data_IF_507317040105
#
_entry.id   IF_507317040105
#
_cell.length_a   1.000
_cell.length_b   1.000
_cell.length_c   1.000
_cell.angle_alpha   90.00
_cell.angle_beta   90.00
_cell.angle_gamma   90.00
#
_symmetry.space_group_name_H-M   'P 1'
#
loop_
_entity.id
_entity.type
_entity.pdbx_description
1 polymer ?
#
# COMPACT_ATOMS: atom_id res chain seq x y z
N UNK A 1 4.00 20.51 16.06
CA UNK A 1 3.89 18.98 16.93
C UNK A 1 2.62 18.91 16.75
N UNK A 2 1.62 18.04 16.31
CA UNK A 2 0.02 18.06 17.17
C UNK A 2 0.45 17.00 18.55
N UNK A 3 -0.67 17.15 19.63
CA UNK A 3 -0.72 16.40 20.46
C UNK A 3 -2.02 16.19 20.44
N UNK A 4 -1.99 14.84 21.00
CA UNK A 4 -3.43 13.60 20.83
C UNK A 4 -4.74 14.49 22.66
N UNK A 5 -5.42 14.07 22.85
CA UNK A 5 -6.03 14.59 23.65
C UNK A 5 -5.48 14.99 24.92
N UNK A 6 -4.42 13.59 25.78
CA UNK A 6 -3.79 13.36 26.77
C UNK A 6 -2.80 14.11 26.97
N UNK A 7 -2.12 15.15 26.16
CA UNK A 7 -1.14 15.90 25.88
C UNK A 7 0.25 15.10 24.90
N UNK A 8 -0.16 13.77 24.83
CA UNK A 8 1.29 12.59 24.14
C UNK A 8 1.43 13.13 22.73
N UNK A 9 2.54 13.47 22.61
CA UNK A 9 2.80 14.00 20.94
C UNK A 9 2.33 13.01 19.67
N UNK A 10 1.78 13.77 19.02
CA UNK A 10 1.68 12.39 17.84
C UNK A 10 2.96 12.25 16.93
N UNK A 11 2.99 10.85 16.25
CA UNK A 11 3.59 10.64 15.09
C UNK A 11 2.64 11.07 13.89
N UNK A 12 4.06 11.26 13.06
CA UNK A 12 3.06 11.73 11.79
C UNK A 12 2.26 10.75 10.81
N UNK A 13 2.49 9.14 11.38
CA UNK A 13 1.22 7.84 11.06
C UNK A 13 0.35 8.06 11.83
N UNK A 14 0.39 8.60 13.54
CA UNK A 14 -0.91 8.53 14.41
C UNK A 14 -2.22 9.95 13.58
N UNK A 15 -1.19 10.85 12.93
CA UNK A 15 -2.08 12.33 11.95
C UNK A 15 -2.32 12.17 11.23
N UNK A 16 -1.84 11.03 9.97
CA UNK A 16 -2.37 10.35 8.95
C UNK A 16 -3.72 9.40 9.48
N UNK A 17 -3.36 8.32 10.34
CA UNK A 17 -4.82 7.55 10.81
C UNK A 17 -5.84 8.49 11.24
N UNK A 18 -5.35 10.17 11.76
CA UNK A 18 -6.68 10.58 12.51
C UNK A 18 -7.24 11.25 10.99
N UNK A 19 -6.15 11.59 10.26
CA UNK A 19 -7.05 12.44 9.25
C UNK A 19 -7.49 11.41 7.85
N UNK A 20 -7.11 10.24 8.06
CA UNK A 20 -7.98 9.15 7.09
C UNK A 20 -9.82 8.84 8.17
N UNK A 21 -9.39 8.94 9.50
CA UNK A 21 -10.92 8.57 10.25
C UNK A 21 -11.62 9.77 10.01
N UNK A 22 -11.10 11.50 9.46
CA UNK A 22 -12.10 12.55 9.61
C UNK A 22 -12.57 12.41 7.87
N UNK A 23 -11.74 11.76 6.91
CA UNK A 23 -12.25 11.50 5.90
C UNK A 23 -13.28 10.67 5.51
N UNK A 24 -13.10 9.52 6.19
CA UNK A 24 -14.58 8.80 6.37
C UNK A 24 -15.59 9.42 6.97
N UNK A 25 -15.38 10.33 8.19
CA UNK A 25 -16.57 10.67 8.82
C UNK A 25 -16.82 11.95 7.85
N UNK A 26 -16.85 12.66 7.20
CA UNK A 26 -16.81 13.17 6.40
C UNK A 26 -17.57 13.18 5.23
N UNK A 27 -17.66 11.74 4.81
CA UNK A 27 -18.01 11.01 3.22
C UNK A 27 -17.58 11.13 2.43
N UNK A 28 -16.04 11.10 2.41
CA UNK A 28 -14.38 11.26 1.54
C UNK A 28 -14.86 9.97 0.58
N UNK A 29 -14.86 8.96 1.13
CA UNK A 29 -14.64 7.78 0.33
C UNK A 29 -16.20 7.11 -0.32
N UNK A 30 -17.36 7.63 0.36
CA UNK A 30 -18.64 7.85 0.05
C UNK A 30 -19.22 8.53 -1.35
N UNK A 31 -18.51 9.75 -1.60
CA UNK A 31 -18.70 10.51 -2.76
C UNK A 31 -17.90 9.98 -3.64
N UNK A 32 -16.48 10.14 -3.31
CA UNK A 32 -15.72 9.65 -4.32
C UNK A 32 -15.94 8.15 -5.16
N UNK A 33 -16.58 7.49 -4.15
CA UNK A 33 -17.15 5.83 -4.88
C UNK A 33 -18.59 6.75 -6.00
N UNK A 34 -19.07 7.20 -5.37
CA UNK A 34 -20.02 7.81 -6.58
C UNK A 34 -19.02 8.29 -7.92
N UNK A 35 -18.39 8.91 -8.17
CA UNK A 35 -17.93 9.72 -8.92
C UNK A 35 -16.48 9.10 -9.65
N UNK A 36 -15.88 8.07 -9.48
CA UNK A 36 -15.08 7.07 -9.63
C UNK A 36 -15.59 5.94 -10.50
N UNK A 37 -15.22 6.03 -11.63
CA UNK A 37 -16.30 5.07 -12.41
C UNK A 37 -15.23 3.66 -12.34
N UNK A 38 -15.99 2.60 -12.28
CA UNK A 38 -14.93 1.01 -12.26
C UNK A 38 -14.12 1.07 -13.38
N UNK A 39 -13.12 0.62 -12.83
CA UNK A 39 -12.13 0.02 -13.75
C UNK A 39 -11.70 -1.47 -13.95
N UNK A 40 -12.60 -1.91 -14.92
CA UNK A 40 -11.79 -3.47 -15.27
C UNK A 40 -10.52 -3.85 -15.32
N UNK A 41 -10.01 -4.82 -14.48
CA UNK A 41 -8.89 -5.20 -14.67
C UNK A 41 -8.80 -7.10 -14.28
N UNK A 42 -9.81 -7.32 -14.72
CA UNK A 42 -9.96 -9.08 -15.42
C UNK A 42 -8.87 -9.43 -16.09
N UNK A 43 -8.33 -8.80 -16.77
CA UNK A 43 -7.05 -9.11 -17.67
C UNK A 43 -5.67 -8.93 -17.06
N UNK A 44 -5.53 -8.52 -16.41
CA UNK A 44 -4.22 -7.83 -15.37
C UNK A 44 -4.02 -9.79 -14.34
N UNK A 45 -2.33 -9.97 -14.45
CA UNK A 45 -1.87 -11.75 -13.78
C UNK A 45 -1.91 -10.94 -12.61
N UNK A 46 -1.89 -11.85 -12.01
CA UNK A 46 -1.71 -11.65 -9.78
C UNK A 46 -0.54 -11.27 -9.99
N UNK A 47 0.37 -11.05 -8.84
CA UNK A 47 1.25 -10.36 -8.44
C UNK A 47 2.25 -11.76 -8.23
N UNK A 48 1.09 -12.66 -7.39
CA UNK A 48 1.55 -14.08 -6.51
C UNK A 48 1.84 -14.73 -7.62
N UNK A 49 1.66 -14.74 -8.98
CA UNK A 49 1.76 -15.65 -10.36
C UNK A 49 3.41 -15.08 -10.75
N UNK A 50 3.22 -14.03 -10.44
CA UNK A 50 4.85 -13.56 -10.84
C UNK A 50 5.84 -13.83 -9.97
N UNK A 51 5.95 -13.66 -8.58
CA UNK A 51 6.62 -14.02 -7.39
C UNK A 51 7.10 -15.68 -7.18
N UNK A 52 5.76 -16.42 -8.15
CA UNK A 52 6.37 -17.96 -7.89
C UNK A 52 7.31 -18.03 -8.79
N UNK A 53 7.81 -17.48 -9.44
CA UNK A 53 9.05 -17.34 -10.88
C UNK A 53 10.48 -17.45 -9.64
N UNK A 54 10.83 -18.44 -9.64
CA UNK A 54 12.12 -18.04 -8.65
C UNK A 54 13.70 -18.09 -9.26
N UNK A 55 13.43 -17.66 -10.26
CA UNK A 55 14.62 -17.46 -11.30
C UNK A 55 15.24 -15.94 -11.30
N UNK A 56 14.06 -15.03 -10.87
CA UNK A 56 14.78 -13.24 -11.17
C UNK A 56 13.92 -12.72 -9.67
N UNK A 57 14.61 -11.45 -9.16
CA UNK A 57 13.64 -10.28 -8.48
C UNK A 57 13.09 -9.89 -9.16
N UNK A 58 11.90 -9.94 -8.34
CA UNK A 58 10.42 -9.11 -8.69
C UNK A 58 10.67 -7.88 -8.03
N UNK A 59 10.42 -6.42 -8.80
CA UNK A 59 10.29 -5.50 -8.60
C UNK A 59 9.06 -4.79 -8.74
N UNK A 60 8.58 -3.56 -7.57
CA UNK A 60 7.34 -3.03 -7.42
C UNK A 60 7.79 -1.67 -7.89
N UNK A 61 7.25 -1.06 -8.68
CA UNK A 61 7.88 0.11 -9.11
C UNK A 61 6.83 1.18 -8.66
N UNK A 62 7.63 2.16 -8.20
CA UNK A 62 6.00 2.96 -7.20
C UNK A 62 6.38 4.63 -8.07
N UNK A 63 4.67 4.82 -7.99
CA UNK A 63 4.85 6.12 -8.41
C UNK A 63 4.36 6.90 -6.82
N UNK A 64 5.13 8.17 -7.10
CA UNK A 64 4.32 9.01 -6.32
C UNK A 64 5.10 10.62 -6.26
N UNK A 65 4.39 11.39 -5.76
CA UNK A 65 4.82 12.97 -6.20
C UNK A 65 5.26 13.79 -5.27
N UNK A 66 5.53 13.31 -4.19
CA UNK A 66 5.81 13.68 -2.50
C UNK A 66 5.84 12.94 -1.58
N UNK A 67 6.67 13.36 -0.68
CA UNK A 67 6.42 12.43 0.60
C UNK A 67 6.58 13.11 1.82
N UNK A 68 6.45 13.24 3.34
CA UNK A 68 6.59 13.93 4.42
C UNK A 68 8.10 14.49 4.25
N UNK A 69 9.00 13.65 3.50
CA UNK A 69 10.57 14.45 3.92
C UNK A 69 10.97 15.33 2.27
N UNK A 70 9.81 14.66 1.40
CA UNK A 70 10.15 15.27 0.22
C UNK A 70 9.09 16.40 -0.25
N UNK A 71 9.00 17.75 -0.75
CA UNK A 71 8.03 18.74 -1.15
C UNK A 71 7.19 17.91 -2.01
N UNK A 72 8.18 17.88 -3.11
CA UNK A 72 7.75 17.31 -4.55
C UNK A 72 8.94 17.02 -5.26
N UNK A 73 8.42 16.13 -6.14
CA UNK A 73 9.57 15.59 -6.96
C UNK A 73 9.14 16.61 -8.56
N UNK A 74 10.11 16.19 -9.15
CA UNK A 74 10.39 17.32 -10.07
C UNK A 74 9.25 16.35 -11.66
N UNK A 75 8.45 17.54 -12.23
CA UNK A 75 7.46 17.18 -13.22
C UNK A 75 7.65 16.01 -13.96
N UNK A 76 6.90 15.13 -13.89
CA UNK A 76 7.64 13.62 -14.32
C UNK A 76 6.06 13.30 -15.01
N UNK A 77 6.09 13.16 -16.14
CA UNK A 77 4.97 12.55 -16.97
C UNK A 77 4.60 10.77 -16.59
N UNK A 78 3.64 11.28 -15.62
CA UNK A 78 3.26 9.75 -15.12
C UNK A 78 2.90 8.50 -16.07
N UNK A 79 2.62 8.93 -17.07
CA UNK A 79 1.88 7.85 -17.94
C UNK A 79 3.75 7.44 -18.99
N UNK A 80 4.21 8.27 -19.14
CA UNK A 80 6.17 7.62 -19.54
C UNK A 80 6.58 6.96 -19.03
N UNK A 81 6.10 7.24 -17.69
CA UNK A 81 7.00 6.78 -16.37
C UNK A 81 6.47 5.22 -16.31
N UNK A 82 5.00 5.33 -15.92
CA UNK A 82 4.05 3.65 -16.58
C UNK A 82 5.04 3.22 -17.80
N UNK A 83 4.96 3.21 -18.89
CA UNK A 83 5.67 2.57 -19.77
C UNK A 83 7.21 2.27 -19.42
N UNK A 84 7.69 3.38 -19.04
CA UNK A 84 9.34 2.54 -18.62
C UNK A 84 9.05 1.87 -17.48
N UNK A 85 8.23 1.85 -16.49
CA UNK A 85 8.40 0.46 -15.63
C UNK A 85 8.11 -0.79 -16.53
N UNK A 86 7.10 -0.92 -16.65
CA UNK A 86 6.72 -1.84 -17.72
C UNK A 86 7.35 -2.31 -18.72
N UNK A 87 7.89 -1.73 -19.41
CA UNK A 87 9.35 -1.79 -20.50
C UNK A 87 10.46 -2.25 -19.65
N UNK A 88 10.64 -2.31 -18.56
CA UNK A 88 11.92 -2.66 -17.66
C UNK A 88 12.16 -3.81 -17.18
N UNK A 89 10.40 -4.64 -16.94
CA UNK A 89 10.39 -5.66 -16.27
C UNK A 89 9.93 -5.18 -14.87
N UNK A 90 9.17 -4.37 -14.74
CA UNK A 90 8.84 -4.27 -13.29
C UNK A 90 7.76 -5.45 -13.23
N UNK A 91 7.87 -5.89 -12.08
CA UNK A 91 6.32 -6.82 -12.00
C UNK A 91 4.71 -6.56 -11.20
N UNK A 92 5.65 -4.89 -10.86
CA UNK A 92 3.80 -4.55 -10.36
C UNK A 92 4.17 -3.10 -10.38
N UNK A 93 3.06 -2.09 -10.20
CA UNK A 93 3.04 -1.00 -9.77
C UNK A 93 2.35 -0.47 -8.55
N UNK A 94 3.00 0.62 -8.11
CA UNK A 94 2.64 1.10 -6.71
C UNK A 94 1.90 2.24 -6.76
N UNK A 95 0.98 2.90 -5.91
CA UNK A 95 0.61 4.09 -6.87
C UNK A 95 -0.30 4.75 -5.68
N UNK A 96 0.72 5.80 -4.99
CA UNK A 96 -0.03 6.81 -4.09
C UNK A 96 -1.17 7.25 -4.15
N UNK A 97 -2.56 6.96 -3.05
CA UNK A 97 -3.57 7.23 -3.26
C UNK A 97 -3.82 8.76 -2.24
N UNK A 98 -2.83 9.04 -1.37
CA UNK A 98 -3.01 9.68 0.22
C UNK A 98 -2.74 11.11 -0.69
N UNK A 99 -4.03 12.21 -0.42
CA UNK A 99 -3.81 13.62 -1.31
C UNK A 99 -2.72 14.23 -0.47
N UNK A 100 -3.00 14.21 0.82
CA UNK A 100 -2.26 15.67 1.75
C UNK A 100 -0.96 15.22 1.53
N UNK A 101 -0.61 14.22 2.30
CA UNK A 101 1.01 13.83 2.46
C UNK A 101 1.90 13.12 1.54
N UNK A 102 1.21 12.53 0.77
CA UNK A 102 1.42 12.30 -0.74
C UNK A 102 1.32 12.47 -2.01
N UNK A 103 0.71 13.41 -2.17
CA UNK A 103 -0.14 14.16 -3.18
C UNK A 103 -0.39 12.84 -4.58
N UNK A 104 -0.92 11.86 -3.61
CA UNK A 104 -1.95 10.81 -4.62
C UNK A 104 -2.87 11.51 -4.86
N UNK A 105 -3.80 10.18 -6.22
CA UNK A 105 -5.20 10.13 -5.69
C UNK A 105 -5.90 9.09 -6.22
N UNK A 106 -7.21 8.91 -5.98
CA UNK A 106 -8.00 7.72 -6.50
C UNK A 106 -8.34 7.68 -8.22
N UNK A 107 -8.47 9.37 -8.36
CA UNK A 107 -8.16 9.95 -9.76
C UNK A 107 -6.97 9.30 -10.85
N UNK A 108 -6.21 9.61 -10.13
CA UNK A 108 -4.51 9.44 -10.60
C UNK A 108 -4.35 7.51 -10.75
N UNK A 109 -5.01 6.82 -9.49
CA UNK A 109 -4.62 5.85 -9.93
C UNK A 109 -5.81 5.17 -11.26
N UNK A 110 -6.91 6.02 -10.79
CA UNK A 110 -8.39 5.25 -11.98
C UNK A 110 -7.55 5.44 -13.57
N UNK A 111 -7.01 6.74 -13.75
CA UNK A 111 -6.10 6.78 -15.07
C UNK A 111 -4.47 5.81 -15.13
N UNK A 112 -4.01 5.91 -14.30
CA UNK A 112 -2.54 5.00 -14.65
C UNK A 112 -2.85 3.62 -14.74
N UNK A 113 -3.85 2.75 -13.99
CA UNK A 113 -4.26 1.81 -14.32
C UNK A 113 -4.50 0.86 -15.80
N UNK A 114 -4.98 2.30 -16.29
CA UNK A 114 -5.38 1.87 -17.77
C UNK A 114 -4.31 1.64 -18.70
N UNK A 115 -2.95 2.10 -18.32
CA UNK A 115 -1.94 2.10 -19.42
C UNK A 115 -1.07 1.30 -19.29
N UNK A 116 -1.41 -0.04 -17.88
CA UNK A 116 -0.25 -0.73 -17.90
C UNK A 116 -1.18 -2.08 -18.16
N UNK A 117 -0.28 -3.28 -18.11
CA UNK A 117 -1.06 -4.58 -17.96
C UNK A 117 -0.59 -5.46 -16.67
N UNK A 118 0.76 -4.12 -16.01
CA UNK A 118 0.73 -5.01 -14.63
C UNK A 118 -0.24 -5.06 -13.86
N UNK A 119 -0.10 -5.50 -12.34
CA UNK A 119 -1.15 -5.59 -11.59
C UNK A 119 -0.75 -4.20 -10.57
N UNK A 120 -1.36 -3.65 -9.99
CA UNK A 120 -1.60 -2.35 -9.39
C UNK A 120 -2.09 -1.92 -8.14
N UNK A 121 -0.65 -1.63 -7.09
CA UNK A 121 -0.81 -1.48 -5.83
C UNK A 121 -1.65 -0.29 -5.47
N UNK A 122 -2.52 0.05 -4.90
CA UNK A 122 -3.05 1.18 -4.40
C UNK A 122 -2.44 1.36 -2.66
N UNK A 123 -1.48 1.84 -2.88
CA UNK A 123 -0.70 2.20 -1.55
C UNK A 123 -1.08 3.69 -0.96
N UNK A 124 -2.16 3.32 0.62
CA UNK A 124 -2.63 4.67 0.99
C UNK A 124 -2.75 3.41 2.32
N UNK A 125 -2.98 4.49 3.41
CA UNK A 125 -3.37 3.78 4.99
C UNK A 125 -5.03 3.64 5.18
N UNK A 126 -5.17 2.17 4.83
CA UNK A 126 -6.49 1.82 4.86
C UNK A 126 -6.52 1.34 6.44
N UNK A 127 -8.09 1.86 6.86
CA UNK A 127 -8.37 1.31 7.85
C UNK A 127 -9.61 1.28 7.82
N UNK A 128 -10.22 1.13 6.67
CA UNK A 128 -11.87 0.66 7.07
C UNK A 128 -12.15 -0.09 5.00
N UNK A 129 -13.65 -0.57 5.11
CA UNK A 129 -13.55 -1.30 4.22
C UNK A 129 -14.01 -0.73 2.85
N UNK A 130 -14.93 0.85 3.14
CA UNK A 130 -15.16 1.69 1.92
C UNK A 130 -13.65 2.31 1.20
N UNK A 131 -12.49 2.00 1.83
CA UNK A 131 -10.98 2.65 1.35
C UNK A 131 -10.87 1.50 0.55
N UNK A 132 -10.99 0.24 0.89
CA UNK A 132 -10.88 -0.96 -0.40
C UNK A 132 -11.74 -1.20 -1.48
N UNK A 133 -13.08 -0.47 -1.31
CA UNK A 133 -14.37 -0.70 -2.26
C UNK A 133 -13.80 0.62 -3.42
N UNK A 134 -13.24 1.33 -2.86
CA UNK A 134 -12.95 2.87 -3.46
C UNK A 134 -11.47 2.20 -4.28
N UNK A 135 -10.33 1.64 -3.80
CA UNK A 135 -9.09 1.07 -4.80
C UNK A 135 -9.74 0.21 -5.76
N UNK A 136 -10.47 -1.20 -5.06
CA UNK A 136 -11.13 -1.94 -6.24
C UNK A 136 -11.65 -0.88 -7.46
N UNK A 137 -12.29 -0.38 -7.20
CA UNK A 137 -13.42 0.61 -7.97
C UNK A 137 -12.25 1.10 -8.93
N UNK A 138 -11.40 2.15 -8.71
CA UNK A 138 -10.26 3.17 -9.26
C UNK A 138 -9.37 1.55 -10.37
N UNK A 139 -9.49 0.67 -9.89
CA UNK A 139 -8.48 -0.29 -10.67
C UNK A 139 -7.65 -1.22 -10.37
N UNK A 140 -7.37 -0.78 -8.79
CA UNK A 140 -6.40 -1.91 -7.84
C UNK A 140 -6.68 -3.04 -7.77
N UNK A 141 -5.52 -3.50 -8.16
CA UNK A 141 -5.58 -5.22 -8.15
C UNK A 141 -4.93 -5.89 -6.89
N UNK A 142 -4.12 -4.67 -5.87
CA UNK A 142 -3.60 -5.09 -4.91
C UNK A 142 -4.01 -3.97 -3.99
N UNK A 143 -3.74 -4.28 -2.78
CA UNK A 143 -4.01 -3.16 -1.57
C UNK A 143 -2.86 -3.55 -0.23
N UNK A 144 -2.68 -2.36 0.22
CA UNK A 144 -2.05 -2.20 1.39
C UNK A 144 -2.27 -2.40 3.00
N UNK A 145 -2.34 -3.06 3.16
CA UNK A 145 -2.38 -3.12 4.73
C UNK A 145 -1.06 -3.24 5.95
N UNK A 146 -1.24 -2.20 6.48
CA UNK A 146 -0.06 -1.88 7.53
C UNK A 146 -0.79 -1.82 8.94
N UNK A 147 0.23 -3.31 9.52
CA UNK A 147 -0.19 -3.83 10.44
C UNK A 147 0.19 -2.95 12.15
N UNK A 148 1.09 -2.02 11.93
CA UNK A 148 1.05 -1.05 12.98
C UNK A 148 -0.10 -0.16 12.94
N UNK A 149 -0.91 0.66 11.76
CA UNK A 149 -1.48 1.26 12.24
C UNK A 149 -3.29 0.15 12.48
N UNK A 150 -3.51 -1.33 12.64
CA UNK A 150 -4.76 -1.38 13.27
C UNK A 150 -4.55 -2.88 14.03
N UNK A 151 -5.68 -2.57 14.39
CA UNK A 151 -5.88 -3.79 15.83
C UNK A 151 -5.94 -5.15 15.01
N UNK A 152 -5.61 -6.19 15.58
CA UNK A 152 -5.76 -7.56 15.33
C UNK A 152 -7.22 -7.82 14.48
N UNK A 153 -8.03 -7.64 15.13
CA UNK A 153 -9.38 -7.78 14.76
C UNK A 153 -9.78 -7.13 13.59
N UNK A 154 -9.37 -5.70 13.35
CA UNK A 154 -9.72 -5.20 12.47
C UNK A 154 -8.90 -5.33 11.05
N UNK A 155 -7.24 -5.97 11.52
CA UNK A 155 -6.35 -6.50 10.33
C UNK A 155 -7.23 -7.79 9.55
N UNK A 156 -7.22 -8.25 10.73
CA UNK A 156 -8.44 -9.88 10.07
C UNK A 156 -9.51 -9.21 9.30
N UNK A 157 -10.04 -8.65 9.64
CA UNK A 157 -11.61 -8.31 8.68
C UNK A 157 -10.99 -7.36 7.84
N UNK A 158 -10.68 -6.93 7.90
CA UNK A 158 -10.12 -6.31 6.19
C UNK A 158 -9.15 -7.00 5.27
N UNK A 159 -8.32 -8.02 5.65
CA UNK A 159 -7.66 -8.89 5.02
C UNK A 159 -8.61 -9.78 4.46
N UNK A 160 -9.56 -10.60 4.95
CA UNK A 160 -11.38 -11.11 4.81
C UNK A 160 -11.64 -10.50 3.87
N UNK A 161 -11.82 -9.44 3.85
CA UNK A 161 -13.03 -8.57 3.15
C UNK A 161 -11.94 -8.61 1.76
N UNK A 162 -10.70 -7.48 1.69
CA UNK A 162 -10.41 -7.48 0.43
C UNK A 162 -10.09 -8.57 -0.56
N UNK A 163 -9.55 -10.08 -0.07
CA UNK A 163 -10.06 -11.24 -0.25
C UNK A 163 -11.18 -11.96 -0.67
N UNK A 164 -12.31 -11.46 -0.39
CA UNK A 164 -13.61 -11.75 -0.67
C UNK A 164 -14.24 -10.45 -1.67
N UNK A 165 -13.16 -9.49 -2.13
CA UNK A 165 -13.25 -8.97 -3.50
C UNK A 165 -12.15 -9.19 -4.29
N UNK A 166 -11.74 -10.26 -4.41
CA UNK A 166 -10.68 -10.72 -5.58
C UNK A 166 -9.80 -9.90 -5.69
N UNK A 167 -9.20 -9.09 -3.80
CA UNK A 167 -7.58 -8.33 -4.50
C UNK A 167 -6.51 -9.09 -3.82
N UNK A 168 -5.49 -9.18 -4.38
CA UNK A 168 -4.30 -9.41 -3.12
C UNK A 168 -4.04 -8.40 -2.01
N UNK A 169 -3.30 -8.46 -1.12
CA UNK A 169 -2.76 -7.86 0.00
C UNK A 169 -1.94 -8.00 0.28
N UNK A 170 -0.91 -6.65 0.21
CA UNK A 170 0.57 -7.00 0.65
C UNK A 170 0.33 -6.34 2.37
N UNK A 171 0.64 -6.89 3.07
CA UNK A 171 0.76 -6.78 4.80
C UNK A 171 2.15 -6.22 5.10
N UNK A 172 1.96 -4.94 5.07
CA UNK A 172 3.35 -4.22 5.85
C UNK A 172 3.53 -4.18 7.22
N UNK A 173 4.39 -4.63 7.64
CA UNK A 173 5.94 -4.74 8.84
C UNK A 173 6.87 -4.03 8.89
N UNK A 174 6.83 -3.45 10.37
CA UNK A 174 8.32 -2.91 10.68
C UNK A 174 9.08 -3.30 11.86
N UNK A 175 8.45 -4.49 12.59
CA UNK A 175 9.58 -5.03 13.24
C UNK A 175 8.78 -6.74 13.38
N UNK A 176 9.58 -7.55 14.34
CA UNK A 176 9.33 -9.11 14.29
C UNK A 176 7.78 -9.06 15.63
N UNK A 177 7.54 -8.26 16.14
CA UNK A 177 6.12 -8.38 16.54
C UNK A 177 5.20 -7.96 16.02
N UNK A 178 4.83 -7.10 14.55
CA UNK A 178 4.25 -6.84 13.62
C UNK A 178 3.94 -8.40 12.76
N UNK A 179 5.31 -9.05 12.84
CA UNK A 179 5.57 -9.98 11.67
C UNK A 179 5.08 -11.12 12.18
N UNK A 180 4.92 -11.25 13.68
CA UNK A 180 4.16 -12.20 14.02
C UNK A 180 2.72 -12.00 14.36
N UNK A 181 1.96 -10.96 14.26
CA UNK A 181 0.81 -10.71 14.13
C UNK A 181 0.14 -10.91 12.57
N UNK A 182 1.02 -10.57 11.58
CA UNK A 182 1.09 -10.82 10.45
C UNK A 182 0.51 -12.54 10.04
N UNK A 183 1.39 -13.22 10.65
CA UNK A 183 1.83 -14.35 10.59
C UNK A 183 0.16 -15.26 10.89
N UNK A 184 -0.82 -14.59 12.10
CA UNK A 184 -1.91 -15.01 12.48
C UNK A 184 -2.75 -14.62 11.59
N UNK A 185 -3.27 -13.75 10.82
CA UNK A 185 -4.40 -14.11 9.18
C UNK A 185 -3.22 -14.62 8.19
N UNK A 186 -2.56 -14.86 8.26
CA UNK A 186 -1.85 -16.28 6.99
C UNK A 186 -1.59 -15.13 5.36
N UNK A 187 -1.15 -14.20 5.61
CA UNK A 187 -0.97 -13.64 4.67
C UNK A 187 -0.09 -14.18 3.42
N UNK A 188 -0.53 -14.04 2.34
CA UNK A 188 0.45 -14.60 0.71
C UNK A 188 1.55 -13.47 0.87
N UNK A 189 1.39 -12.25 0.69
CA UNK A 189 2.30 -11.51 0.78
C UNK A 189 2.66 -10.57 1.50
N UNK A 190 3.84 -10.50 2.10
CA UNK A 190 4.32 -9.83 3.19
C UNK A 190 5.39 -8.75 3.27
N UNK A 191 5.40 -7.33 3.09
CA UNK A 191 6.33 -6.63 2.78
C UNK A 191 7.09 -5.94 4.51
N UNK A 192 8.34 -5.80 4.15
CA UNK A 192 9.12 -5.43 5.25
C UNK A 192 9.50 -3.98 4.76
N UNK A 193 9.01 -3.14 5.56
CA UNK A 193 9.07 -1.79 5.20
C UNK A 193 10.69 -1.60 6.27
N UNK A 194 11.68 -1.03 5.53
CA UNK A 194 12.91 -0.83 6.01
C UNK A 194 12.77 0.70 6.71
N UNK A 195 12.05 1.71 6.69
CA UNK A 195 11.94 3.02 7.36
C UNK A 195 11.66 2.83 8.88
N UNK A 196 12.33 3.45 9.36
CA UNK A 196 11.86 3.75 10.92
C UNK A 196 10.94 4.70 11.00
N UNK A 197 9.61 4.50 11.74
CA UNK A 197 8.45 5.60 11.38
C UNK A 197 8.62 7.19 12.27
N UNK A 198 9.36 6.70 12.98
CA UNK A 198 9.81 7.65 13.96
C UNK A 198 10.83 8.75 13.81
N UNK A 199 11.83 7.94 12.62
CA UNK A 199 13.07 8.68 12.81
C UNK A 199 13.43 8.97 11.76
N UNK A 200 12.51 8.37 10.52
CA UNK A 200 12.74 8.56 8.81
C UNK A 200 13.99 7.99 8.57
N UNK A 201 14.57 7.57 9.47
CA UNK A 201 15.95 6.59 8.37
C UNK A 201 15.65 5.63 7.92
N UNK A 202 16.16 5.11 7.06
CA UNK A 202 16.09 3.54 5.90
C UNK A 202 17.20 3.17 6.42
N UNK A 203 17.12 1.86 6.49
CA UNK A 203 18.10 1.12 7.12
C UNK A 203 17.84 -0.71 5.97
N UNK A 204 18.67 -0.40 5.32
CA UNK A 204 17.80 -1.70 4.15
C UNK A 204 18.21 -3.20 4.90
N UNK A 205 19.68 -3.10 5.86
CA UNK A 205 19.61 -4.19 6.74
C UNK A 205 18.43 -4.58 7.60
N UNK A 206 17.94 -4.04 7.72
CA UNK A 206 16.39 -4.42 8.55
C UNK A 206 15.78 -5.20 8.36
N UNK A 207 15.74 -5.42 6.95
CA UNK A 207 14.65 -6.55 6.19
C UNK A 207 15.21 -7.85 6.57
N UNK A 208 16.75 -8.12 6.41
CA UNK A 208 17.36 -9.22 7.26
C UNK A 208 16.99 -9.32 8.34
N UNK A 209 16.97 -8.76 9.59
CA UNK A 209 16.90 -8.45 10.99
C UNK A 209 15.63 -9.63 11.09
N UNK A 210 14.23 -8.51 10.94
CA UNK A 210 12.76 -9.57 10.34
C UNK A 210 12.66 -10.67 10.05
N UNK A 211 13.41 -11.10 8.71
CA UNK A 211 13.04 -11.70 7.94
C UNK A 211 14.24 -13.36 8.56
N UNK A 212 15.18 -13.14 9.90
CA UNK A 212 15.53 -14.45 11.00
C UNK A 212 14.27 -14.99 11.16
N UNK A 213 13.04 -14.81 11.05
CA UNK A 213 11.71 -15.01 11.65
C UNK A 213 11.06 -15.21 10.26
N UNK A 214 11.39 -15.45 9.37
CA UNK A 214 10.86 -15.95 8.29
C UNK A 214 10.46 -17.69 8.21
N UNK A 215 9.01 -17.37 7.29
CA UNK A 215 8.43 -18.76 7.00
C UNK A 215 8.35 -19.03 6.18
N UNK A 216 8.02 -20.53 5.66
CA UNK A 216 7.78 -21.27 3.95
C UNK A 216 6.74 -20.90 3.73
N UNK A 217 6.28 -20.68 2.53
CA UNK A 217 4.89 -20.34 2.06
C UNK A 217 4.37 -18.59 2.07
N UNK A 218 5.43 -17.95 2.32
CA UNK A 218 5.20 -16.52 1.98
C UNK A 218 6.29 -15.75 1.21
N UNK A 219 5.81 -15.25 0.62
CA UNK A 219 6.30 -13.76 -0.33
C UNK A 219 6.75 -12.78 0.59
N UNK A 220 8.43 -12.38 0.43
CA UNK A 220 8.52 -11.30 1.11
C UNK A 220 9.12 -10.32 0.38
N UNK A 221 8.50 -8.88 0.80
CA UNK A 221 9.12 -7.80 -0.12
C UNK A 221 9.79 -6.55 0.42
N UNK A 222 11.06 -6.60 0.72
CA UNK A 222 11.49 -5.50 1.09
C UNK A 222 11.23 -3.98 0.51
N UNK A 223 11.04 -3.44 1.37
CA UNK A 223 10.84 -1.62 0.89
C UNK A 223 10.74 -0.71 1.66
N UNK A 224 10.52 0.44 0.98
CA UNK A 224 10.94 1.79 2.30
C UNK A 224 10.12 2.98 1.79
#
# INVERSE_FOLDING_TARGET
MSVDERGIKLTILDEIVQYKKQLLNDGYYTDKIKHIKKVDVSYKSALETTLKRESTLSIIAEIKSKSPSVKAFKDINLEHQIAKYENHGASAISILTDEKYFGGSFERLQTLTQLTHLPVLCKDFIIDPLQIDLAKRAGASIILLIVNILTNDTLQSLYHYAISQNLEVLVEVHNKEELERAYQIQPKIIGVNNRDLKTFITKVEHTNDILEMKKEGYYYISES
#
